data_IF_373419709871
#
_entry.id   IF_373419709871
#
_cell.length_a   1.000
_cell.length_b   1.000
_cell.length_c   1.000
_cell.angle_alpha   90.00
_cell.angle_beta   90.00
_cell.angle_gamma   90.00
#
_symmetry.space_group_name_H-M   'P 1'
#
loop_
_entity.id
_entity.type
_entity.pdbx_description
1 polymer ?
#
# COMPACT_ATOMS: atom_id res chain seq x y z
N UNK A 1 -19.13 -10.77 -3.52
CA UNK A 1 -17.76 -10.52 -3.55
C UNK A 1 -17.19 -11.31 -4.91
N UNK A 2 -17.16 -10.52 -5.65
CA UNK A 2 -16.39 -10.66 -7.44
C UNK A 2 -14.80 -11.13 -6.70
N UNK A 3 -14.21 -12.41 -7.34
CA UNK A 3 -12.40 -12.46 -6.91
C UNK A 3 -11.87 -10.88 -6.67
N UNK A 4 -12.38 -10.04 -8.09
CA UNK A 4 -11.69 -9.02 -8.07
C UNK A 4 -11.44 -8.36 -6.56
N UNK A 5 -13.05 -8.11 -6.18
CA UNK A 5 -13.55 -7.83 -4.94
C UNK A 5 -12.82 -7.98 -3.30
N UNK A 6 -12.80 -8.98 -3.82
CA UNK A 6 -11.84 -9.94 -2.43
C UNK A 6 -10.86 -9.32 -2.42
N UNK A 7 -9.86 -9.30 -3.80
CA UNK A 7 -8.65 -9.34 -3.93
C UNK A 7 -8.35 -8.31 -3.19
N UNK A 8 -8.97 -6.79 -3.75
CA UNK A 8 -8.99 -5.27 -3.19
C UNK A 8 -9.73 -5.37 -1.54
N UNK A 9 -10.63 -6.70 -0.83
CA UNK A 9 -10.66 -6.42 0.44
C UNK A 9 -9.46 -7.01 1.27
N UNK A 10 -8.75 -8.16 0.87
CA UNK A 10 -7.53 -8.78 1.79
C UNK A 10 -6.83 -7.42 1.66
N UNK A 11 -6.34 -6.66 -0.02
CA UNK A 11 -5.31 -6.09 0.55
C UNK A 11 -5.30 -4.53 1.32
N UNK A 12 -7.18 -4.01 1.56
CA UNK A 12 -7.70 -3.27 2.71
C UNK A 12 -7.22 -3.57 3.42
N UNK A 13 -7.42 -4.94 3.90
CA UNK A 13 -6.71 -5.40 5.76
C UNK A 13 -5.07 -5.16 5.75
N UNK A 14 -4.60 -5.54 4.86
CA UNK A 14 -3.33 -5.37 5.02
C UNK A 14 -3.21 -4.11 5.02
N UNK A 15 -3.31 -2.94 4.22
CA UNK A 15 -3.30 -1.49 3.99
C UNK A 15 -3.64 -1.32 5.73
N UNK A 16 -4.87 -1.53 6.14
CA UNK A 16 -4.77 -1.32 7.30
C UNK A 16 -4.26 -1.61 8.31
N UNK A 17 -3.95 -2.71 8.50
CA UNK A 17 -2.43 -3.26 9.49
C UNK A 17 -1.65 -2.75 9.43
N UNK A 18 -0.78 -2.13 8.52
CA UNK A 18 0.44 -1.22 7.90
C UNK A 18 -0.14 0.11 8.42
N UNK A 19 -0.92 0.66 8.32
CA UNK A 19 -1.26 2.01 8.51
C UNK A 19 -1.18 2.06 10.37
N UNK A 20 -2.19 1.22 10.91
CA UNK A 20 -2.14 1.14 12.17
C UNK A 20 -0.75 1.29 12.78
N UNK A 21 0.05 -0.05 12.37
CA UNK A 21 1.65 -0.17 12.39
C UNK A 21 2.87 1.54 12.37
N UNK A 22 1.96 1.89 11.87
CA UNK A 22 2.74 3.51 11.46
C UNK A 22 2.20 4.51 12.38
N UNK A 23 0.95 4.36 12.57
CA UNK A 23 0.01 5.61 14.00
C UNK A 23 0.65 5.29 14.94
N UNK A 24 0.80 3.76 15.61
CA UNK A 24 0.84 3.55 16.92
C UNK A 24 2.46 3.19 17.23
N UNK A 25 3.52 2.59 16.47
CA UNK A 25 4.26 2.50 16.45
C UNK A 25 5.56 2.97 15.79
N UNK A 26 5.64 4.21 15.13
CA UNK A 26 6.07 4.78 13.90
C UNK A 26 8.18 4.93 14.19
N UNK A 27 8.34 4.93 15.58
CA UNK A 27 9.86 4.67 15.92
C UNK A 27 10.34 3.22 15.59
N UNK A 28 9.31 2.62 16.02
CA UNK A 28 9.85 0.96 15.44
C UNK A 28 9.78 0.30 13.71
N UNK A 29 8.91 1.28 13.42
CA UNK A 29 8.79 1.55 11.22
C UNK A 29 10.41 1.79 10.79
N UNK A 30 10.26 3.23 11.24
CA UNK A 30 11.68 4.03 11.08
C UNK A 30 13.14 3.32 11.43
N UNK A 31 12.75 2.26 12.33
CA UNK A 31 13.92 1.68 12.89
C UNK A 31 13.95 0.55 11.61
N UNK A 32 12.98 -0.66 11.28
CA UNK A 32 12.87 -1.01 10.58
C UNK A 32 13.02 -0.71 9.51
N UNK A 33 12.48 0.05 8.38
CA UNK A 33 12.73 0.52 7.63
C UNK A 33 14.63 1.15 7.02
N UNK A 34 14.46 1.26 8.39
CA UNK A 34 15.97 2.28 8.71
C UNK A 34 15.77 3.81 8.08
N UNK A 35 14.90 4.14 8.12
CA UNK A 35 14.49 6.08 7.60
C UNK A 35 14.66 6.57 8.49
N UNK A 36 15.64 7.52 8.86
CA UNK A 36 16.37 8.68 9.46
C UNK A 36 16.23 8.08 10.80
N UNK A 37 16.53 8.96 11.98
CA UNK A 37 16.42 9.13 13.30
C UNK A 37 15.26 9.08 14.19
N UNK A 38 14.63 8.22 14.63
CA UNK A 38 13.62 7.69 15.58
C UNK A 38 13.44 9.40 16.72
N UNK A 39 12.25 9.60 16.37
CA UNK A 39 12.03 10.87 17.64
C UNK A 39 11.15 11.76 16.05
N UNK A 40 12.39 12.61 15.27
CA UNK A 40 12.16 13.58 14.05
C UNK A 40 11.03 13.15 13.24
N UNK A 41 11.67 11.84 12.58
CA UNK A 41 10.55 11.43 11.33
C UNK A 41 9.27 10.72 12.21
N UNK A 42 8.57 10.67 13.27
CA UNK A 42 7.69 10.22 13.79
C UNK A 42 6.32 10.78 13.60
N UNK A 43 6.57 11.94 13.34
CA UNK A 43 5.37 12.81 12.83
C UNK A 43 4.95 12.50 11.39
N UNK A 44 6.00 12.65 10.55
CA UNK A 44 5.41 12.29 8.77
C UNK A 44 5.36 10.78 8.60
N UNK A 45 5.45 10.10 9.58
CA UNK A 45 5.47 8.76 9.69
C UNK A 45 3.85 8.64 9.75
N UNK A 46 3.10 8.94 11.35
CA UNK A 46 2.01 8.82 11.75
C UNK A 46 1.25 9.27 10.77
N UNK A 47 1.72 10.53 10.32
CA UNK A 47 0.49 11.38 8.91
C UNK A 47 0.43 10.67 8.08
N UNK A 48 1.74 9.74 7.27
CA UNK A 48 1.76 8.88 6.24
C UNK A 48 0.77 7.70 6.51
N UNK A 49 0.81 7.40 7.94
CA UNK A 49 0.04 6.25 8.25
C UNK A 49 -1.53 6.55 8.06
N UNK A 50 -1.73 7.87 8.96
CA UNK A 50 -3.28 8.01 8.84
C UNK A 50 -3.70 8.47 7.44
N UNK A 51 -3.05 8.66 6.20
CA UNK A 51 -3.19 8.75 4.92
C UNK A 51 -3.59 7.83 4.53
N UNK A 52 -2.56 6.32 4.89
CA UNK A 52 -3.15 5.43 4.19
C UNK A 52 -4.53 4.41 4.79
N UNK A 53 -4.21 4.52 6.27
CA UNK A 53 -5.63 4.27 6.69
C UNK A 53 -7.21 4.66 6.28
N UNK A 54 -6.42 5.85 5.51
CA UNK A 54 -7.86 6.45 4.97
C UNK A 54 -8.28 5.68 3.69
N UNK A 55 -7.01 5.49 3.19
CA UNK A 55 -6.78 4.51 2.07
C UNK A 55 -7.71 3.07 1.91
N UNK A 56 -6.91 2.42 2.84
CA UNK A 56 -7.56 1.19 3.69
C UNK A 56 -9.16 1.42 3.66
N UNK A 57 -9.96 2.45 4.27
CA UNK A 57 -11.36 2.40 4.39
C UNK A 57 -11.84 2.44 3.12
N UNK A 58 -11.17 3.37 2.18
CA UNK A 58 -11.94 3.78 0.73
C UNK A 58 -11.87 2.14 0.27
N UNK A 59 -10.80 1.53 0.18
CA UNK A 59 -10.46 -0.06 -0.64
C UNK A 59 -11.94 -0.71 0.07
N UNK A 60 -12.15 -0.88 1.46
CA UNK A 60 -12.89 -2.01 2.34
C UNK A 60 -14.41 -1.14 1.42
N UNK A 61 -14.86 0.07 1.18
CA UNK A 61 -15.94 0.51 0.61
C UNK A 61 -16.16 0.16 -0.66
N UNK A 62 -14.83 0.17 -1.80
CA UNK A 62 -14.70 0.18 -3.31
C UNK A 62 -15.16 -1.11 -3.39
N UNK A 63 -14.53 -1.97 -2.43
CA UNK A 63 -14.70 -3.40 -2.37
C UNK A 63 -16.26 -4.17 -1.92
N UNK A 64 -16.48 -3.45 -1.20
CA UNK A 64 -17.92 -4.18 -0.89
C UNK A 64 -19.36 -3.41 -1.61
N UNK A 65 -18.60 -2.42 -2.16
CA UNK A 65 -19.64 -2.06 -3.26
C UNK A 65 -19.73 -2.42 -4.78
N UNK A 66 -18.33 -3.42 -4.72
CA UNK A 66 -17.64 -3.91 -6.12
C UNK A 66 -17.54 -2.50 -7.21
N UNK A 67 -16.75 -1.55 -6.69
CA UNK A 67 -16.70 -0.60 -7.61
C UNK A 67 -15.50 -0.86 -8.93
N UNK A 68 -16.00 -1.52 -9.79
CA UNK A 68 -14.86 -1.95 -10.93
C UNK A 68 -13.58 -0.96 -11.25
N UNK A 69 -14.46 0.36 -11.84
CA UNK A 69 -13.42 1.49 -12.55
C UNK A 69 -12.28 1.80 -11.20
N UNK A 70 -13.19 1.87 -10.45
CA UNK A 70 -12.41 2.34 -8.82
C UNK A 70 -10.87 1.11 -8.89
N UNK A 71 -11.69 -0.27 -8.97
CA UNK A 71 -10.55 -1.39 -8.89
C UNK A 71 -9.28 -1.35 -9.69
N UNK A 72 -9.62 -1.12 -11.38
CA UNK A 72 -9.17 -0.70 -12.71
C UNK A 72 -8.00 0.49 -12.23
N UNK A 73 -8.65 2.08 -11.37
CA UNK A 73 -7.40 2.47 -10.65
C UNK A 73 -6.46 2.04 -9.83
N UNK A 74 -7.04 1.38 -8.75
CA UNK A 74 -6.00 0.24 -8.17
C UNK A 74 -4.77 -0.34 -8.72
N UNK A 75 -5.08 -1.18 -9.68
CA UNK A 75 -3.87 -1.61 -10.43
C UNK A 75 -3.11 -1.10 -10.76
N UNK A 76 -2.98 0.04 -11.60
CA UNK A 76 -2.19 1.40 -11.83
C UNK A 76 -1.51 1.89 -11.44
N UNK A 77 -2.26 2.49 -9.87
CA UNK A 77 -1.63 2.88 -8.60
C UNK A 77 -0.81 2.26 -7.94
N UNK A 78 -1.52 1.11 -7.95
CA UNK A 78 -0.22 0.76 -6.44
C UNK A 78 1.18 0.18 -7.36
N UNK A 79 1.64 -0.07 -8.42
CA UNK A 79 2.82 -0.50 -8.88
C UNK A 79 3.85 1.09 -8.63
N UNK A 80 3.32 1.79 -8.52
CA UNK A 80 3.62 3.07 -8.64
C UNK A 80 4.32 3.44 -7.71
N UNK A 81 4.22 2.99 -6.31
CA UNK A 81 4.71 2.65 -5.01
C UNK A 81 6.20 1.99 -5.48
N UNK A 82 6.39 1.01 -6.07
CA UNK A 82 7.49 0.08 -5.99
C UNK A 82 8.17 1.44 -7.06
N UNK A 83 8.10 1.72 -8.41
CA UNK A 83 8.69 2.90 -9.22
C UNK A 83 9.17 3.77 -8.27
N UNK A 84 8.28 4.72 -7.69
CA UNK A 84 8.83 5.58 -6.54
C UNK A 84 9.72 5.33 -5.80
N UNK A 85 9.77 3.89 -4.91
CA UNK A 85 10.46 3.55 -3.95
C UNK A 85 12.21 3.25 -4.92
N UNK A 86 12.08 2.47 -5.94
CA UNK A 86 12.97 2.39 -6.43
C UNK A 86 13.58 3.45 -7.16
N UNK A 87 13.17 4.59 -7.47
CA UNK A 87 13.83 5.53 -7.86
C UNK A 87 14.62 6.14 -6.31
N UNK A 88 13.88 6.31 -5.10
CA UNK A 88 14.26 7.03 -3.99
C UNK A 88 15.72 6.26 -3.47
N UNK A 89 15.31 4.77 -3.77
CA UNK A 89 16.89 4.27 -3.13
C UNK A 89 17.74 4.17 -4.47
N UNK A 90 17.49 4.32 -5.77
CA UNK A 90 18.46 4.44 -6.73
C UNK A 90 19.54 6.08 -6.50
N UNK A 91 18.63 6.96 -6.19
CA UNK A 91 19.13 8.44 -5.71
C UNK A 91 19.65 8.36 -4.08
N UNK A 92 19.84 7.10 -3.64
CA UNK A 92 20.47 7.47 -2.28
C UNK A 92 19.79 7.95 -1.13
N UNK A 93 18.32 7.85 -1.60
CA UNK A 93 17.26 8.92 -0.40
C UNK A 93 16.69 8.15 0.81
N UNK A 94 16.67 6.83 0.42
CA UNK A 94 15.76 5.79 0.63
C UNK A 94 16.60 4.48 0.94
N UNK A 95 16.94 3.67 1.92
CA UNK A 95 16.58 2.25 1.69
C UNK A 95 16.67 1.63 1.67
N UNK A 96 17.53 0.41 1.05
CA UNK A 96 16.91 -0.67 0.10
C UNK A 96 15.80 -1.79 0.89
N UNK A 97 15.72 -1.76 1.74
CA UNK A 97 14.39 -2.43 2.04
C UNK A 97 12.98 -1.71 1.86
N UNK A 98 13.11 -0.87 1.77
CA UNK A 98 11.52 0.10 1.02
C UNK A 98 11.57 -0.56 -0.17
N UNK A 99 12.28 -0.87 -1.03
CA UNK A 99 11.48 -1.29 -2.37
C UNK A 99 11.00 -2.70 -2.01
N UNK A 100 11.40 -3.52 -0.77
CA UNK A 100 10.56 -5.14 -0.56
C UNK A 100 9.04 -4.56 -0.42
N UNK A 101 8.62 -3.35 0.22
CA UNK A 101 7.34 -2.97 0.45
C UNK A 101 6.29 -2.39 -0.83
N UNK A 102 7.40 -2.25 -1.58
CA UNK A 102 6.89 -1.80 -2.85
C UNK A 102 7.11 -3.75 -4.30
N UNK A 103 7.37 -4.30 -3.45
CA UNK A 103 7.45 -5.87 -4.46
C UNK A 103 6.09 -6.12 -4.00
N UNK A 104 6.08 -6.36 -2.44
CA UNK A 104 4.22 -6.62 -1.98
C UNK A 104 3.02 -5.93 -2.67
N UNK A 105 3.24 -4.77 -3.05
CA UNK A 105 2.32 -3.72 -3.80
C UNK A 105 1.89 -4.50 -5.10
N UNK A 106 3.37 -5.07 -5.71
CA UNK A 106 3.17 -5.55 -7.37
C UNK A 106 2.16 -6.37 -7.25
N UNK A 107 2.90 -7.28 -6.35
CA UNK A 107 2.30 -9.03 -6.39
C UNK A 107 0.63 -8.65 -6.21
N UNK A 108 0.58 -8.50 -5.35
CA UNK A 108 -1.15 -7.69 -5.01
C UNK A 108 -1.35 -6.72 -5.84
N UNK A 109 -1.22 -5.85 -6.87
CA UNK A 109 -1.82 -5.03 -8.10
C UNK A 109 -2.25 -6.36 -9.09
N UNK A 110 -0.97 -7.65 -9.11
CA UNK A 110 -1.20 -7.94 -10.44
C UNK A 110 -1.99 -9.65 -10.00
N UNK A 111 -2.45 -9.41 -8.87
CA UNK A 111 -3.32 -10.41 -8.41
C UNK A 111 -4.65 -9.92 -8.69
N UNK A 112 -5.34 -8.58 -7.94
CA UNK A 112 -6.20 -7.59 -8.71
C UNK A 112 -6.19 -7.94 -9.78
N UNK A 113 -5.49 -7.38 -10.97
CA UNK A 113 -5.54 -7.24 -12.04
C UNK A 113 -5.91 -8.95 -13.03
N UNK A 114 -5.33 -9.80 -12.69
CA UNK A 114 -5.72 -10.95 -13.15
C UNK A 114 -7.38 -11.53 -12.57
N UNK A 115 -7.49 -10.61 -11.07
CA UNK A 115 -9.02 -11.21 -10.88
C UNK A 115 -9.97 -10.43 -11.71
N UNK A 116 -9.53 -9.20 -11.97
CA UNK A 116 -10.57 -8.38 -12.92
C UNK A 116 -10.49 -8.77 -14.31
N UNK A 117 -9.58 -9.59 -15.38
CA UNK A 117 -9.33 -10.14 -16.15
C UNK A 117 -10.36 -11.54 -16.56
N UNK A 118 -10.52 -12.60 -15.42
CA UNK A 118 -10.82 -13.67 -15.53
C UNK A 118 -12.53 -13.04 -14.98
N UNK A 119 -12.93 -12.21 -14.68
CA UNK A 119 -14.33 -11.78 -14.56
C UNK A 119 -14.87 -11.64 -16.04
N UNK A 120 -14.41 -11.32 -16.85
CA UNK A 120 -14.71 -10.99 -18.62
C UNK A 120 -14.77 -9.68 -18.51
N UNK A 121 -13.78 -8.74 -18.17
CA UNK A 121 -13.15 -7.19 -18.65
C UNK A 121 -12.60 -7.19 -19.42
#
# INVERSE_FOLDING_TARGET
MTSAAKSMFVFGIYLLILSMSCLIWPNTVIELIGIGVPGEASVFIRFSGMMALFLALYYFMAARREHREFMWWTVYTRPLVFAFCTVFVLSGAFPSIAAFVGVFDIVTACWTYLALRAAGA
#
